data_IF_342574440626
#
_entry.id   IF_342574440626
#
_cell.length_a   1.000
_cell.length_b   1.000
_cell.length_c   1.000
_cell.angle_alpha   90.00
_cell.angle_beta   90.00
_cell.angle_gamma   90.00
#
_symmetry.space_group_name_H-M   'P 1'
#
loop_
_entity.id
_entity.type
_entity.pdbx_description
1 polymer ?
#
# COMPACT_ATOMS: atom_id res chain seq x y z
N UNK A 1 3.67 4.78 -23.70
CA UNK A 1 4.56 4.88 -22.43
C UNK A 1 4.51 3.88 -21.58
N UNK A 2 4.68 2.87 -21.25
CA UNK A 2 4.76 1.84 -20.06
C UNK A 2 4.29 1.88 -19.08
N UNK A 3 3.17 1.59 -18.11
CA UNK A 3 2.73 2.22 -16.86
C UNK A 3 3.72 1.43 -15.88
N UNK A 4 4.87 1.44 -15.88
CA UNK A 4 6.30 0.66 -15.15
C UNK A 4 5.93 1.79 -13.45
N UNK A 5 6.03 1.21 -12.62
CA UNK A 5 6.19 1.67 -11.27
C UNK A 5 7.05 1.03 -10.48
N UNK A 6 7.93 1.67 -10.10
CA UNK A 6 9.11 1.66 -8.97
C UNK A 6 8.68 1.69 -8.05
N UNK A 7 8.51 0.96 -6.73
CA UNK A 7 8.12 0.58 -5.58
C UNK A 7 9.20 0.26 -5.21
N UNK A 8 9.69 1.28 -3.64
CA UNK A 8 10.58 1.08 -2.61
C UNK A 8 9.87 1.00 -1.48
N UNK A 9 10.17 0.19 -0.70
CA UNK A 9 9.54 0.18 0.86
C UNK A 9 10.81 0.23 2.01
N UNK A 10 10.58 1.06 2.63
CA UNK A 10 11.24 0.76 4.08
C UNK A 10 10.64 -0.75 4.94
N UNK A 11 11.74 -0.74 5.38
CA UNK A 11 11.21 -2.21 6.93
C UNK A 11 10.53 -1.70 7.44
N UNK A 12 10.02 -2.55 8.46
CA UNK A 12 9.16 -2.41 9.41
C UNK A 12 10.54 -1.55 10.83
N UNK A 13 9.90 -0.67 10.95
CA UNK A 13 10.23 -0.10 12.78
C UNK A 13 9.91 -1.10 13.37
N UNK A 14 10.38 -0.52 14.80
CA UNK A 14 10.17 -1.20 15.98
C UNK A 14 8.83 -1.18 16.24
N UNK A 15 8.35 -0.18 15.84
CA UNK A 15 6.78 -0.35 16.16
C UNK A 15 5.71 -0.96 14.79
N UNK A 16 6.45 -1.65 13.82
CA UNK A 16 5.92 -2.70 13.05
C UNK A 16 5.49 -1.48 11.93
N UNK A 17 5.77 -0.31 11.30
CA UNK A 17 5.20 0.55 10.51
C UNK A 17 6.69 0.69 9.66
N UNK A 18 5.71 0.31 8.04
CA UNK A 18 6.28 0.11 7.22
C UNK A 18 6.11 1.46 6.57
N UNK A 19 6.78 2.22 5.41
CA UNK A 19 6.47 3.27 4.34
C UNK A 19 6.83 2.47 3.33
N UNK A 20 6.09 2.79 2.36
CA UNK A 20 6.59 2.23 1.21
C UNK A 20 6.09 3.41 -0.40
N UNK A 21 6.70 4.08 -0.63
CA UNK A 21 7.34 4.88 -1.70
C UNK A 21 6.81 4.24 -3.32
N UNK A 22 5.97 5.05 -3.83
CA UNK A 22 5.61 4.39 -5.14
C UNK A 22 6.22 5.69 -6.23
N UNK A 23 6.67 5.37 -7.54
CA UNK A 23 7.40 5.87 -8.13
C UNK A 23 6.92 5.90 -9.48
N UNK A 24 6.67 6.98 -10.67
CA UNK A 24 6.77 6.71 -12.04
C UNK A 24 8.03 6.13 -12.49
N UNK A 25 8.47 5.08 -13.01
CA UNK A 25 9.52 4.80 -13.36
C UNK A 25 10.29 5.58 -14.29
N UNK A 26 9.55 6.29 -15.26
CA UNK A 26 10.16 7.22 -15.99
C UNK A 26 10.60 8.50 -15.76
N UNK A 27 9.72 8.98 -14.43
CA UNK A 27 10.05 10.51 -14.01
C UNK A 27 10.56 10.33 -12.45
N UNK A 28 10.81 9.23 -12.02
CA UNK A 28 11.74 9.17 -10.69
C UNK A 28 11.00 9.92 -9.76
N UNK A 29 10.00 10.62 -10.05
CA UNK A 29 9.17 11.02 -9.03
C UNK A 29 8.04 10.19 -8.35
N UNK A 30 8.41 10.81 -6.41
CA UNK A 30 7.14 9.98 -5.68
C UNK A 30 5.87 10.35 -6.13
N UNK A 31 4.68 9.15 -6.50
CA UNK A 31 3.68 9.70 -6.82
C UNK A 31 2.49 9.81 -5.86
N UNK A 32 2.92 8.44 -4.52
CA UNK A 32 2.49 8.07 -4.11
C UNK A 32 3.22 7.73 -2.36
N UNK A 33 2.56 7.58 -1.55
CA UNK A 33 3.67 7.31 0.01
C UNK A 33 2.25 6.54 0.70
N UNK A 34 2.79 5.24 1.06
CA UNK A 34 1.80 4.41 1.79
C UNK A 34 2.40 4.10 2.98
N UNK A 35 1.32 4.65 4.29
CA UNK A 35 2.05 4.22 5.65
C UNK A 35 1.37 3.35 5.89
N UNK A 36 1.90 2.16 6.35
CA UNK A 36 1.17 0.82 6.48
C UNK A 36 1.68 0.08 7.91
N UNK A 37 0.58 -0.29 8.68
CA UNK A 37 1.31 -0.65 10.31
C UNK A 37 1.18 -2.12 9.65
N UNK A 38 2.04 -3.08 10.19
CA UNK A 38 1.81 -4.52 10.52
C UNK A 38 1.58 -5.16 11.26
N UNK A 39 0.89 -6.07 12.02
CA UNK A 39 1.30 -6.20 13.15
C UNK A 39 2.76 -7.22 13.45
N UNK A 40 3.34 -6.60 14.67
CA UNK A 40 4.34 -7.71 14.54
C UNK A 40 4.65 -8.97 14.17
N UNK A 41 5.11 -9.72 13.37
CA UNK A 41 5.59 -10.75 13.26
C UNK A 41 6.59 -11.36 14.54
N UNK A 42 5.70 -11.80 15.85
CA UNK A 42 6.74 -12.13 16.91
C UNK A 42 7.88 -12.52 16.56
N UNK A 43 9.45 -12.21 17.14
CA UNK A 43 10.10 -12.45 16.60
C UNK A 43 10.49 -13.94 17.23
N UNK A 44 10.31 -14.97 16.48
CA UNK A 44 10.45 -16.14 16.89
C UNK A 44 11.76 -16.43 17.04
N UNK A 45 12.15 -15.97 18.27
CA UNK A 45 13.62 -16.48 18.81
C UNK A 45 13.67 -17.91 19.14
N UNK A 46 12.28 -18.93 18.96
CA UNK A 46 12.72 -20.17 19.16
C UNK A 46 12.15 -20.62 17.74
N UNK A 47 13.16 -21.42 17.00
CA UNK A 47 13.40 -22.18 16.39
C UNK A 47 13.11 -23.42 16.64
N UNK A 48 11.79 -23.95 16.37
CA UNK A 48 11.26 -25.14 16.91
C UNK A 48 9.52 -24.88 17.32
N UNK A 49 8.82 -25.76 16.16
CA UNK A 49 7.28 -26.24 15.88
C UNK A 49 6.40 -25.57 15.11
N UNK A 50 6.20 -25.86 13.81
CA UNK A 50 4.86 -26.17 13.26
C UNK A 50 4.72 -24.29 12.35
N UNK A 51 4.74 -24.85 11.22
CA UNK A 51 3.77 -24.47 10.32
C UNK A 51 1.95 -25.37 10.85
N UNK A 52 1.42 -24.17 11.50
CA UNK A 52 -0.11 -24.87 11.94
C UNK A 52 -0.73 -23.77 13.05
N UNK A 53 -1.50 -22.71 12.32
CA UNK A 53 -2.48 -22.98 11.82
C UNK A 53 -3.19 -21.79 11.27
N UNK A 54 -3.56 -21.51 10.03
CA UNK A 54 -4.99 -20.66 9.65
C UNK A 54 -6.12 -21.77 10.48
N UNK A 55 -6.61 -21.25 12.02
CA UNK A 55 -7.45 -21.42 11.96
C UNK A 55 -8.87 -20.45 12.11
N UNK A 56 -9.74 -20.47 11.66
CA UNK A 56 -10.70 -19.82 11.24
C UNK A 56 -11.26 -19.91 12.45
N UNK A 57 -10.91 -18.88 13.55
CA UNK A 57 -11.12 -17.87 14.70
C UNK A 57 -11.89 -16.89 14.01
N UNK A 58 -13.27 -16.26 14.54
CA UNK A 58 -13.67 -15.00 14.02
C UNK A 58 -13.04 -14.19 14.62
N UNK A 59 -11.98 -13.31 14.77
CA UNK A 59 -10.84 -12.14 14.91
C UNK A 59 -9.77 -12.12 14.21
N UNK A 60 -10.59 -12.47 12.67
CA UNK A 60 -9.82 -12.32 11.69
C UNK A 60 -8.72 -10.48 11.35
N UNK A 61 -8.97 -9.85 12.19
CA UNK A 61 -7.92 -8.87 11.86
C UNK A 61 -6.85 -8.10 12.54
N UNK A 62 -6.71 -9.34 13.75
CA UNK A 62 -5.70 -8.86 14.75
C UNK A 62 -4.01 -9.16 13.81
N UNK A 63 -4.27 -9.59 12.44
CA UNK A 63 -3.15 -9.70 12.17
C UNK A 63 -2.74 -9.92 10.81
N UNK A 64 -3.71 -8.77 10.14
CA UNK A 64 -3.46 -8.23 8.87
C UNK A 64 -2.50 -6.67 9.00
N UNK A 65 -1.81 -6.92 8.24
CA UNK A 65 -1.32 -5.45 7.62
C UNK A 65 -2.26 -4.34 7.49
N UNK A 66 -2.34 -3.13 7.51
CA UNK A 66 -3.30 -1.50 7.70
C UNK A 66 -2.05 -0.78 6.44
N UNK A 67 -2.89 -0.35 5.57
CA UNK A 67 -2.75 1.19 5.13
C UNK A 67 -3.20 2.04 6.37
N UNK A 68 -2.54 3.10 6.71
CA UNK A 68 -2.97 3.51 7.59
C UNK A 68 -3.45 5.66 7.07
N UNK A 69 -2.33 5.39 6.37
CA UNK A 69 -2.21 7.27 5.33
C UNK A 69 -1.65 6.71 4.31
N UNK A 70 -2.39 7.65 3.20
CA UNK A 70 -2.05 7.81 1.89
C UNK A 70 -1.77 9.51 1.58
N UNK A 71 -0.25 9.34 1.27
CA UNK A 71 0.00 10.84 0.83
C UNK A 71 0.04 10.37 -0.58
N UNK A 72 -0.06 11.57 -1.54
CA UNK A 72 0.23 11.90 -3.12
C UNK A 72 0.40 13.16 -3.30
N UNK A 73 1.28 13.00 -4.36
CA UNK A 73 1.77 14.40 -5.03
C UNK A 73 0.60 15.02 -5.73
N UNK A 74 0.60 16.10 -5.78
CA UNK A 74 -0.45 17.00 -5.85
C UNK A 74 -0.36 18.33 -6.48
N UNK A 75 1.52 18.08 -6.94
CA UNK A 75 2.19 19.85 -7.70
C UNK A 75 1.19 19.80 -9.22
N UNK A 76 0.96 20.81 -9.72
CA UNK A 76 0.25 21.62 -10.24
C UNK A 76 1.75 21.41 -11.49
N UNK A 77 2.80 21.30 -11.79
CA UNK A 77 3.91 21.18 -12.91
C UNK A 77 3.91 20.04 -13.07
N UNK A 78 3.61 18.85 -12.32
CA UNK A 78 3.51 17.34 -13.02
C UNK A 78 1.97 16.61 -13.71
N UNK A 79 0.96 17.46 -13.34
CA UNK A 79 -0.34 17.86 -13.77
C UNK A 79 -0.23 18.69 -15.32
N UNK A 80 0.25 18.77 -15.95
CA UNK A 80 1.49 19.62 -17.00
C UNK A 80 1.06 18.90 -18.35
N UNK A 81 0.46 17.29 -17.68
CA UNK A 81 -0.26 16.46 -19.10
C UNK A 81 -1.57 16.30 -18.71
N UNK A 82 -2.19 17.17 -18.56
CA UNK A 82 -3.81 16.78 -18.06
C UNK A 82 -4.47 17.09 -17.17
N UNK A 83 -4.10 18.49 -16.08
CA UNK A 83 -4.02 19.52 -15.20
C UNK A 83 -5.46 19.43 -14.28
N UNK A 84 -5.83 18.20 -14.36
CA UNK A 84 -6.44 17.32 -12.83
C UNK A 84 -6.22 17.45 -11.71
N UNK A 85 -6.21 18.59 -10.76
CA UNK A 85 -5.62 18.48 -9.31
C UNK A 85 -6.42 16.77 -9.01
N UNK A 86 -5.39 16.04 -8.54
CA UNK A 86 -6.17 14.66 -8.25
C UNK A 86 -6.72 15.19 -6.27
N UNK A 87 -8.31 14.35 -6.20
CA UNK A 87 -8.79 14.59 -5.55
C UNK A 87 -8.49 13.62 -4.58
N UNK A 88 -8.80 13.75 -2.99
CA UNK A 88 -8.97 12.31 -2.61
C UNK A 88 -8.85 11.40 -2.96
N UNK A 89 -10.50 11.06 -3.17
CA UNK A 89 -11.21 10.19 -3.88
C UNK A 89 -10.35 9.16 -5.38
N UNK A 90 -10.10 10.24 -6.03
CA UNK A 90 -9.04 9.74 -7.06
C UNK A 90 -7.72 8.88 -6.79
N UNK A 91 -7.11 9.92 -5.38
CA UNK A 91 -5.94 9.30 -4.86
C UNK A 91 -6.31 7.77 -4.42
N UNK A 92 -7.15 7.92 -3.64
CA UNK A 92 -7.92 6.37 -3.00
C UNK A 92 -8.36 5.31 -3.70
N UNK A 93 -8.16 5.89 -5.00
CA UNK A 93 -8.67 4.97 -6.07
C UNK A 93 -7.75 4.80 -7.03
N UNK A 94 -6.46 5.19 -6.90
CA UNK A 94 -5.58 5.06 -7.98
C UNK A 94 -4.16 4.27 -7.06
N UNK A 95 -4.63 4.45 -5.52
CA UNK A 95 -3.71 3.41 -4.44
C UNK A 95 -4.21 2.90 -4.74
N UNK A 96 -5.75 2.26 -4.54
CA UNK A 96 -6.06 1.10 -4.29
C UNK A 96 -5.84 -0.24 -5.84
N UNK A 97 -6.04 0.57 -6.94
CA UNK A 97 -5.58 -0.11 -7.97
C UNK A 97 -4.01 -0.11 -8.27
N UNK A 98 -3.25 0.61 -7.97
CA UNK A 98 -2.10 0.43 -7.91
C UNK A 98 -1.58 -0.98 -6.69
N UNK A 99 -1.85 -1.29 -5.40
CA UNK A 99 -1.46 -2.33 -4.33
C UNK A 99 -2.51 -3.47 -5.01
N UNK A 100 -3.76 -3.32 -5.62
CA UNK A 100 -4.35 -4.69 -6.14
C UNK A 100 -3.83 -5.26 -7.69
N UNK A 101 -3.14 -4.43 -8.87
CA UNK A 101 -2.63 -4.77 -9.10
C UNK A 101 -1.04 -4.78 -10.12
N UNK A 102 -0.83 -4.23 -9.19
CA UNK A 102 1.03 -4.41 -9.21
C UNK A 102 1.43 -4.86 -8.11
N UNK A 103 0.87 -4.65 -6.38
CA UNK A 103 1.29 -5.47 -5.45
C UNK A 103 0.47 -6.68 -5.16
N UNK A 104 -0.74 -6.78 -5.88
CA UNK A 104 -1.60 -8.46 -5.52
C UNK A 104 -1.99 -8.12 -4.22
N UNK A 105 -1.99 -7.21 -3.31
CA UNK A 105 -3.05 -6.59 -2.31
C UNK A 105 -4.51 -6.97 -2.49
N UNK A 106 -5.46 -7.49 -1.73
CA UNK A 106 -6.71 -8.24 -1.51
C UNK A 106 -7.04 -6.15 -1.30
N UNK A 107 -6.84 -6.04 -0.15
CA UNK A 107 -7.68 -4.63 0.61
C UNK A 107 -9.11 -4.95 0.26
N UNK A 108 -9.04 -5.72 1.17
CA UNK A 108 -10.48 -6.10 1.66
C UNK A 108 -11.71 -5.35 2.21
N UNK A 109 -11.14 -3.76 2.85
CA UNK A 109 -11.34 -2.88 3.62
C UNK A 109 -11.84 -1.61 3.06
N UNK A 110 -11.01 -1.98 1.45
CA UNK A 110 -10.73 -1.00 0.65
C UNK A 110 -12.40 0.07 0.05
N UNK A 111 -12.44 0.70 -0.29
CA UNK A 111 -13.92 1.62 -0.92
C UNK A 111 -14.38 0.65 -1.83
N UNK A 112 -15.18 0.59 -2.43
CA UNK A 112 -16.23 0.09 -3.54
C UNK A 112 -15.67 1.15 -4.19
N UNK A 113 -14.63 1.11 -5.05
CA UNK A 113 -14.73 1.68 -6.44
C UNK A 113 -15.44 1.40 -7.58
N UNK A 114 -16.36 1.72 -8.02
CA UNK A 114 -17.41 1.33 -9.00
C UNK A 114 -16.24 1.59 -10.41
N UNK A 115 -16.53 0.67 -11.13
CA UNK A 115 -15.95 1.44 -12.94
C UNK A 115 -17.36 1.60 -13.62
N UNK A 116 -17.50 2.36 -13.66
CA UNK A 116 -18.51 3.14 -14.78
C UNK A 116 -17.94 3.94 -15.88
#
# INVERSE_FOLDING_TARGET
>A
MEERWLILSDGPDDMGNIVSHLYRSWTGCEMYRLNITAPRFGSSGDSSSTARAAEEGEDGDAHQAHVTEVIWESREDYNAYGGLKMGESEAKRAAISICRGVLGCKLENAPKVGWD
#
